data_IF_763329857996
#
_entry.id   IF_763329857996
#
_cell.length_a   1.000
_cell.length_b   1.000
_cell.length_c   1.000
_cell.angle_alpha   90.00
_cell.angle_beta   90.00
_cell.angle_gamma   90.00
#
_symmetry.space_group_name_H-M   'P 1'
#
loop_
_entity.id
_entity.type
_entity.pdbx_description
1 polymer ?
#
# COMPACT_ATOMS: atom_id res chain seq x y z
N UNK A 1 -10.96 9.02 -5.26
CA UNK A 1 -9.60 9.11 -3.43
C UNK A 1 -8.87 10.17 -3.79
N UNK A 2 -8.12 10.86 -2.63
CA UNK A 2 -7.38 11.97 -2.75
C UNK A 2 -5.71 11.90 -3.33
N UNK A 3 -5.85 10.57 -2.27
CA UNK A 3 -3.79 9.89 -3.29
C UNK A 3 -3.71 8.94 -3.76
N UNK A 4 -4.52 7.85 -3.47
CA UNK A 4 -4.54 6.31 -4.10
C UNK A 4 -5.29 6.36 -5.89
N UNK A 5 -5.11 5.66 -6.48
CA UNK A 5 -5.88 5.45 -7.73
C UNK A 5 -5.95 4.30 -8.56
N UNK A 6 -6.82 4.02 -9.35
CA UNK A 6 -6.45 2.81 -10.54
C UNK A 6 -5.25 2.85 -11.28
N UNK A 7 -5.25 1.90 -12.21
CA UNK A 7 -3.87 1.96 -12.94
C UNK A 7 -4.24 2.66 -14.03
N UNK A 8 -5.57 2.83 -14.91
CA UNK A 8 -6.08 3.61 -15.47
C UNK A 8 -5.58 5.31 -15.81
N UNK A 9 -5.29 5.39 -13.94
CA UNK A 9 -5.23 6.91 -13.41
C UNK A 9 -4.05 7.32 -13.22
N UNK A 10 -3.31 5.95 -13.30
CA UNK A 10 -1.69 6.26 -13.51
C UNK A 10 -1.18 7.67 -14.25
N UNK A 11 -0.07 8.69 -13.71
CA UNK A 11 0.18 9.17 -14.58
C UNK A 11 1.72 8.50 -14.78
N UNK A 12 2.85 7.65 -15.34
CA UNK A 12 3.92 7.29 -15.12
C UNK A 12 3.87 6.06 -14.46
N UNK A 13 5.21 5.75 -14.27
CA UNK A 13 6.11 4.51 -13.58
C UNK A 13 6.33 4.05 -12.40
N UNK A 14 6.35 5.71 -11.57
CA UNK A 14 6.68 5.58 -10.38
C UNK A 14 5.73 5.25 -9.38
N UNK A 15 4.99 4.40 -8.91
CA UNK A 15 4.17 4.41 -7.94
C UNK A 15 4.25 2.61 -7.80
N UNK A 16 3.91 2.72 -6.09
CA UNK A 16 3.78 1.77 -5.83
C UNK A 16 2.47 0.79 -5.48
N UNK A 17 2.21 -0.17 -6.13
CA UNK A 17 1.18 -0.76 -6.55
C UNK A 17 0.76 -1.81 -5.43
N UNK A 18 -0.33 -1.98 -4.93
CA UNK A 18 -1.06 -2.93 -3.81
C UNK A 18 -1.62 -3.87 -4.42
N UNK A 19 -0.99 -5.02 -4.54
CA UNK A 19 -1.54 -6.01 -5.07
C UNK A 19 -2.65 -6.66 -4.68
N UNK A 20 -3.45 -7.76 -4.99
CA UNK A 20 -4.69 -8.72 -3.75
C UNK A 20 -3.64 -10.32 -4.30
N UNK A 21 -3.45 -10.48 -2.84
CA UNK A 21 -2.70 -11.83 -2.76
C UNK A 21 -1.65 -12.09 -2.88
N UNK A 22 -0.79 -13.16 -3.34
CA UNK A 22 0.54 -13.00 -3.44
C UNK A 22 1.24 -12.60 -4.61
N UNK A 23 2.63 -12.72 -4.80
CA UNK A 23 2.56 -11.66 -5.61
C UNK A 23 2.82 -13.31 -7.48
N UNK A 24 2.28 -12.76 -8.44
CA UNK A 24 1.86 -13.98 -9.27
C UNK A 24 3.29 -13.49 -10.51
N UNK A 25 4.16 -12.49 -10.45
CA UNK A 25 5.32 -11.94 -11.39
C UNK A 25 3.88 -11.00 -12.34
N UNK A 26 2.76 -10.91 -12.41
CA UNK A 26 2.03 -9.61 -13.02
C UNK A 26 2.43 -8.59 -12.13
N UNK A 27 2.67 -7.83 -13.21
CA UNK A 27 2.98 -6.14 -12.96
C UNK A 27 1.58 -4.91 -13.45
N UNK A 28 1.63 -3.98 -12.49
CA UNK A 28 0.02 -3.57 -13.30
C UNK A 28 -0.97 -3.68 -13.59
N UNK A 29 -1.28 -4.63 -13.04
CA UNK A 29 -2.83 -5.40 -12.53
C UNK A 29 -3.88 -3.82 -12.25
N UNK A 30 -4.75 -4.56 -13.27
CA UNK A 30 -6.28 -3.73 -13.16
C UNK A 30 -7.09 -3.31 -11.76
N UNK A 31 -6.73 -4.96 -10.95
CA UNK A 31 -7.72 -4.93 -9.65
C UNK A 31 -6.93 -4.25 -8.72
N UNK A 32 -5.20 -3.89 -9.31
CA UNK A 32 -4.34 -3.37 -7.97
C UNK A 32 -4.63 -1.82 -7.49
N UNK A 33 -4.42 -1.34 -5.97
CA UNK A 33 -4.39 0.03 -6.35
C UNK A 33 -2.81 0.64 -5.74
N UNK A 34 -2.95 2.05 -6.49
CA UNK A 34 -1.61 2.68 -6.65
C UNK A 34 -1.38 3.73 -5.98
N UNK A 35 -0.07 4.06 -5.52
CA UNK A 35 -0.11 4.95 -4.51
C UNK A 35 1.02 5.96 -5.45
N UNK A 36 1.40 6.59 -5.75
CA UNK A 36 2.30 7.76 -6.60
C UNK A 36 3.57 7.75 -4.84
N UNK A 37 5.17 7.18 -5.92
CA UNK A 37 5.83 7.43 -4.74
C UNK A 37 6.69 8.78 -4.34
N UNK A 38 5.90 9.82 -4.72
CA UNK A 38 5.96 11.03 -4.39
C UNK A 38 5.21 11.27 -3.56
N UNK A 39 3.72 10.87 -3.39
CA UNK A 39 2.78 11.11 -2.07
C UNK A 39 3.32 9.62 -0.92
N UNK A 40 3.71 8.95 -1.59
CA UNK A 40 4.49 7.62 -0.56
C UNK A 40 5.74 8.36 0.35
N UNK A 41 6.16 9.05 -0.33
CA UNK A 41 7.34 9.69 0.38
C UNK A 41 7.22 10.92 1.30
N UNK A 42 6.35 11.99 0.29
CA UNK A 42 6.06 13.17 1.15
C UNK A 42 5.20 13.21 2.45
N UNK A 43 4.33 12.05 2.03
CA UNK A 43 3.27 11.44 3.50
C UNK A 43 3.64 10.57 4.64
N UNK A 44 5.52 10.61 4.45
CA UNK A 44 6.35 9.99 5.61
C UNK A 44 5.49 8.48 5.50
N UNK A 45 5.04 7.37 4.88
CA UNK A 45 4.42 6.71 4.48
C UNK A 45 5.69 5.13 4.67
N UNK A 46 6.73 5.75 4.41
CA UNK A 46 7.89 4.50 4.76
C UNK A 46 8.15 4.44 6.35
N UNK A 47 8.42 5.19 6.90
CA UNK A 47 8.25 5.36 8.09
C UNK A 47 7.22 4.38 9.35
N UNK A 48 6.07 4.87 8.84
CA UNK A 48 4.84 3.85 9.35
C UNK A 48 5.13 2.88 9.04
N UNK A 49 5.42 2.92 7.72
CA UNK A 49 5.39 0.81 7.38
C UNK A 49 6.47 0.08 7.55
N UNK A 50 7.60 0.54 7.94
CA UNK A 50 8.60 -0.18 8.60
C UNK A 50 8.80 -0.22 10.15
N UNK A 51 7.66 0.42 10.75
CA UNK A 51 7.44 0.39 11.99
C UNK A 51 7.31 -1.00 12.65
N UNK A 52 5.85 -1.54 11.44
CA UNK A 52 5.36 -2.72 11.70
C UNK A 52 6.37 -3.50 10.83
N UNK A 53 6.73 -3.35 9.80
CA UNK A 53 7.40 -4.04 8.95
C UNK A 53 9.23 -3.87 8.77
N UNK A 54 9.88 -3.77 9.98
CA UNK A 54 11.44 -3.74 9.57
C UNK A 54 12.24 -4.32 8.29
N UNK A 55 11.41 -5.36 7.23
CA UNK A 55 12.19 -5.93 6.25
C UNK A 55 11.00 -5.29 4.98
N UNK A 56 10.03 -4.83 5.13
CA UNK A 56 9.69 -3.75 4.08
C UNK A 56 10.45 -3.23 3.07
N UNK A 57 10.45 -3.28 1.82
CA UNK A 57 11.73 -3.17 0.64
C UNK A 57 10.99 -2.16 0.17
N UNK A 58 11.27 -1.12 -0.14
CA UNK A 58 10.97 0.19 -0.72
C UNK A 58 11.22 0.10 -2.31
N UNK A 59 12.42 -0.76 -2.53
CA UNK A 59 12.24 -1.14 -4.21
C UNK A 59 12.07 -2.20 -4.35
N UNK A 60 11.31 -3.12 -3.75
CA UNK A 60 11.18 -4.80 -4.02
C UNK A 60 9.88 -4.93 -3.47
N UNK A 61 9.41 -6.23 -3.33
CA UNK A 61 8.58 -6.96 -3.49
C UNK A 61 7.99 -7.39 -1.78
N UNK A 62 7.10 -7.06 -0.88
CA UNK A 62 6.84 -7.04 1.01
C UNK A 62 5.22 -8.00 0.48
N UNK A 63 5.28 -9.11 0.98
CA UNK A 63 3.76 -9.35 1.50
C UNK A 63 3.38 -9.24 2.96
N UNK A 64 2.18 -8.62 3.01
CA UNK A 64 1.58 -8.22 4.31
C UNK A 64 0.55 -9.02 4.74
N UNK A 65 0.58 -9.46 5.72
CA UNK A 65 -0.81 -10.25 6.10
C UNK A 65 -1.57 -9.47 6.88
N UNK A 66 -3.01 -9.81 7.00
CA UNK A 66 -3.84 -9.24 7.21
C UNK A 66 -3.36 -8.58 8.52
N UNK A 67 -3.11 -8.83 9.65
CA UNK A 67 -2.69 -8.70 11.27
C UNK A 67 -1.88 -7.29 11.12
N UNK A 68 -0.29 -7.85 9.71
CA UNK A 68 -0.02 -6.71 9.54
C UNK A 68 -0.34 -5.85 9.25
N UNK A 69 -1.11 -5.03 8.15
CA UNK A 69 -1.47 -4.67 7.68
C UNK A 69 -2.58 -3.95 8.92
N UNK A 70 -3.30 -4.55 9.92
CA UNK A 70 -4.03 -3.60 10.87
C UNK A 70 -3.14 -3.03 11.67
N UNK A 71 -2.16 -3.80 12.16
CA UNK A 71 -0.86 -2.60 12.91
C UNK A 71 -0.49 -1.33 11.89
N UNK A 72 -0.15 -1.46 10.60
CA UNK A 72 -0.20 -0.90 10.11
C UNK A 72 -1.22 0.45 10.16
N UNK A 73 -2.51 0.54 10.28
CA UNK A 73 -3.55 1.21 10.47
C UNK A 73 -3.47 1.73 11.30
N UNK A 74 -3.63 0.78 12.51
CA UNK A 74 -3.30 1.37 14.11
C UNK A 74 -2.03 2.63 14.17
N UNK A 75 -1.17 1.92 13.75
CA UNK A 75 0.41 2.55 13.57
C UNK A 75 0.35 4.42 12.79
N UNK A 76 -0.69 4.29 11.85
CA UNK A 76 -0.85 5.78 11.00
C UNK A 76 -2.22 6.25 11.97
N UNK A 77 -2.57 6.20 12.85
CA UNK A 77 -3.24 6.66 14.01
C UNK A 77 -2.97 7.80 14.39
N UNK A 78 -1.43 7.65 14.49
CA UNK A 78 -1.20 8.70 15.34
C UNK A 78 -0.01 9.60 14.71
N UNK A 79 -0.44 9.53 13.30
CA UNK A 79 0.41 10.33 12.20
C UNK A 79 -0.42 11.51 11.55
N UNK A 80 0.44 12.31 10.72
CA UNK A 80 -0.29 13.51 10.75
C UNK A 80 -1.85 13.18 9.56
N UNK A 81 -2.50 14.12 9.69
CA UNK A 81 -3.76 13.89 8.97
C UNK A 81 -3.94 13.13 7.80
N UNK A 82 -2.90 13.69 6.80
CA UNK A 82 -2.81 13.23 5.26
C UNK A 82 -2.46 11.77 5.50
N UNK A 83 -1.36 11.71 6.29
CA UNK A 83 -0.91 10.12 5.91
C UNK A 83 -2.00 9.32 6.35
N UNK A 84 -2.76 9.65 7.72
CA UNK A 84 -3.87 8.77 8.15
C UNK A 84 -5.04 8.61 6.82
N UNK A 85 -5.28 9.49 6.57
CA UNK A 85 -6.21 9.93 5.14
C UNK A 85 -5.52 8.85 4.05
N UNK A 86 -4.56 8.89 3.45
CA UNK A 86 -3.71 7.92 2.63
C UNK A 86 -3.73 6.54 2.79
N UNK A 87 -3.44 6.08 4.18
CA UNK A 87 -3.43 4.07 4.94
C UNK A 87 -4.81 4.31 4.65
N UNK A 88 -5.63 4.83 5.29
CA UNK A 88 -7.56 4.83 5.12
C UNK A 88 -7.92 4.41 4.35
N UNK A 89 -7.71 5.15 2.61
CA UNK A 89 -7.62 4.83 1.56
C UNK A 89 -7.20 3.88 0.84
N UNK A 90 -5.87 3.21 1.35
CA UNK A 90 -5.85 1.64 1.22
C UNK A 90 -6.85 1.05 1.99
N UNK A 91 -7.11 1.34 2.92
CA UNK A 91 -7.36 -0.09 3.16
C UNK A 91 -8.93 -0.14 3.07
N UNK A 92 -9.75 0.72 2.66
CA UNK A 92 -10.70 0.26 1.93
C UNK A 92 -10.91 -1.04 1.19
N UNK A 93 -9.80 -0.70 0.12
CA UNK A 93 -9.27 -1.19 -0.70
C UNK A 93 -9.09 -2.72 0.03
N UNK A 94 -7.71 -2.99 0.73
CA UNK A 94 -7.42 -4.00 1.37
C UNK A 94 -7.94 -4.78 2.32
N UNK A 95 -9.39 -4.21 2.78
CA UNK A 95 -10.54 -4.98 3.56
C UNK A 95 -10.99 -5.57 2.40
N UNK A 96 -11.45 -5.22 1.17
CA UNK A 96 -12.02 -6.28 -0.01
C UNK A 96 -11.13 -7.08 -0.22
N UNK A 97 -9.33 -7.06 -0.35
CA UNK A 97 -8.73 -8.19 -0.47
C UNK A 97 -8.80 -9.11 0.49
N UNK A 98 -8.61 -8.78 1.68
CA UNK A 98 -8.59 -9.83 3.16
C UNK A 98 -10.01 -10.78 3.14
N UNK A 99 -10.97 -10.57 2.22
CA UNK A 99 -12.30 -11.34 2.27
C UNK A 99 -12.07 -12.52 1.46
N UNK A 100 -10.75 -12.53 0.37
CA UNK A 100 -10.29 -13.47 -0.32
C UNK A 100 -9.09 -14.02 -0.09
N UNK A 101 -8.46 -13.07 0.02
CA UNK A 101 -7.09 -13.51 -0.03
C UNK A 101 -6.41 -13.22 1.50
N UNK A 102 -5.17 -14.05 2.20
CA UNK A 102 -4.33 -14.27 3.12
C UNK A 102 -3.54 -12.82 3.58
N UNK A 103 -2.84 -12.55 2.49
CA UNK A 103 -2.06 -11.45 2.04
C UNK A 103 -2.23 -10.21 0.95
N UNK A 104 -2.23 -9.06 0.96
CA UNK A 104 -1.66 -8.65 0.08
C UNK A 104 -0.29 -8.02 -0.05
N UNK A 105 0.17 -7.86 -1.32
CA UNK A 105 1.81 -8.10 -1.44
C UNK A 105 1.62 -6.49 -2.20
N UNK A 106 2.96 -5.53 -1.72
CA UNK A 106 2.91 -4.00 -2.17
C UNK A 106 4.58 -4.69 -2.53
N UNK A 107 4.62 -4.00 -4.38
CA UNK A 107 5.85 -3.61 -5.34
C UNK A 107 6.24 -2.71 -4.98
N UNK A 108 7.41 -2.19 -4.73
CA UNK A 108 7.58 -0.91 -4.23
C UNK A 108 8.65 0.13 -5.88
N UNK A 109 9.37 0.64 -5.77
CA UNK A 109 9.50 1.44 -6.36
C UNK A 109 10.50 1.10 -7.46
#
# INVERSE_FOLDING_TARGET
MKYCCANSERQGSCYFEFQSGRFSEDFWRDDSLYLSGDNFDALGLYEIFIKVLPSFDYYGITEITRDQWEQIVKASEKAAKEARRAVEEINQWARLTFRRERVLTVLGI
#
